data_IF_336078033891
#
_entry.id   IF_336078033891
#
_cell.length_a   1.000
_cell.length_b   1.000
_cell.length_c   1.000
_cell.angle_alpha   90.00
_cell.angle_beta   90.00
_cell.angle_gamma   90.00
#
_symmetry.space_group_name_H-M   'P 1'
#
loop_
_entity.id
_entity.type
_entity.pdbx_description
1 polymer ?
#
# COMPACT_ATOMS: atom_id res chain seq x y z
N UNK A 1 -5.28 -12.61 -17.27
CA UNK A 1 -4.44 -13.39 -16.57
C UNK A 1 -2.93 -13.11 -17.15
N UNK A 2 -2.47 -12.19 -16.83
CA UNK A 2 -0.38 -12.08 -16.96
C UNK A 2 -0.50 -12.35 -15.49
N UNK A 3 0.82 -13.32 -15.85
CA UNK A 3 1.76 -13.66 -14.75
C UNK A 3 3.03 -12.89 -14.99
N UNK A 4 3.24 -11.97 -13.70
CA UNK A 4 4.98 -11.15 -13.90
C UNK A 4 5.91 -12.35 -12.94
N UNK A 5 7.34 -11.93 -13.87
CA UNK A 5 8.14 -12.83 -13.81
C UNK A 5 8.81 -12.11 -12.60
N UNK A 6 8.89 -12.27 -11.26
CA UNK A 6 10.16 -11.99 -10.76
C UNK A 6 10.32 -11.92 -9.51
N UNK A 7 9.80 -13.60 -8.95
CA UNK A 7 9.85 -14.16 -7.49
C UNK A 7 10.99 -15.64 -7.67
N UNK A 8 12.06 -15.57 -7.81
CA UNK A 8 13.36 -15.97 -7.98
C UNK A 8 13.92 -16.90 -6.46
N UNK A 9 13.23 -16.75 -5.66
CA UNK A 9 13.29 -17.50 -4.52
C UNK A 9 12.57 -17.66 -3.10
N UNK A 10 11.12 -17.19 -3.07
CA UNK A 10 9.74 -17.99 -2.74
C UNK A 10 9.48 -19.28 -2.87
N UNK A 11 9.04 -20.18 -1.87
CA UNK A 11 8.39 -21.29 -1.99
C UNK A 11 7.05 -20.76 -2.40
N UNK A 12 6.78 -20.59 -3.27
CA UNK A 12 5.28 -20.61 -3.66
C UNK A 12 4.41 -22.26 -3.80
N UNK A 13 4.15 -22.64 -2.35
CA UNK A 13 2.81 -23.41 -2.13
C UNK A 13 1.44 -22.95 -2.82
N UNK A 14 1.56 -23.46 -4.42
CA UNK A 14 0.15 -23.57 -4.47
C UNK A 14 -0.66 -24.87 -3.93
N UNK A 15 -1.30 -24.38 -3.58
CA UNK A 15 -2.13 -25.92 -3.04
C UNK A 15 -3.45 -26.03 -4.23
N UNK A 16 -2.72 -26.71 -5.33
CA UNK A 16 -3.38 -27.31 -6.06
C UNK A 16 -3.86 -29.22 -5.95
N UNK A 17 -4.65 -29.20 -6.01
CA UNK A 17 -5.63 -30.61 -5.21
C UNK A 17 -5.26 -32.07 -5.25
N UNK A 18 -3.87 -32.16 -5.90
CA UNK A 18 -3.25 -33.38 -6.17
C UNK A 18 -2.33 -33.90 -5.75
N UNK A 19 -1.24 -32.82 -5.20
CA UNK A 19 0.29 -33.62 -4.58
C UNK A 19 0.95 -32.15 -3.92
N UNK A 20 0.27 -32.53 -2.54
CA UNK A 20 0.83 -31.64 -1.03
C UNK A 20 2.27 -32.10 -1.49
N UNK A 21 3.68 -31.33 -1.32
CA UNK A 21 4.83 -31.96 -0.87
C UNK A 21 4.77 -32.26 0.32
N UNK A 22 4.79 -34.02 0.86
CA UNK A 22 4.65 -34.24 2.44
C UNK A 22 6.48 -33.83 2.48
N UNK A 23 6.23 -32.22 3.18
CA UNK A 23 7.30 -32.16 4.10
C UNK A 23 7.69 -32.68 5.15
N UNK A 24 8.46 -33.66 4.77
CA UNK A 24 9.01 -34.86 6.34
C UNK A 24 9.97 -34.39 6.91
N UNK A 25 10.10 -32.64 6.74
CA UNK A 25 11.31 -32.18 7.72
C UNK A 25 11.10 -32.29 8.77
N UNK A 26 11.73 -32.73 9.61
CA UNK A 26 12.05 -32.59 11.24
C UNK A 26 12.51 -31.51 11.53
N UNK A 27 13.70 -30.96 10.97
CA UNK A 27 14.73 -30.06 10.76
C UNK A 27 14.22 -28.20 10.30
N UNK A 28 13.36 -28.50 9.91
CA UNK A 28 12.82 -26.96 9.00
C UNK A 28 12.34 -25.84 10.84
N UNK A 29 13.39 -25.22 10.84
CA UNK A 29 13.13 -24.21 11.83
C UNK A 29 12.86 -22.44 11.40
N UNK A 30 12.67 -22.17 10.08
CA UNK A 30 12.02 -21.28 9.48
C UNK A 30 11.23 -21.31 8.58
N UNK A 31 10.30 -20.72 7.71
CA UNK A 31 9.29 -20.92 6.53
C UNK A 31 8.66 -19.58 6.91
N UNK A 32 8.73 -19.04 5.52
CA UNK A 32 8.40 -18.12 4.78
C UNK A 32 7.50 -18.61 3.95
N UNK A 33 6.31 -18.64 3.73
CA UNK A 33 5.63 -18.45 2.63
C UNK A 33 4.08 -17.01 2.14
N UNK A 34 3.77 -17.38 1.24
CA UNK A 34 2.83 -16.77 0.30
C UNK A 34 1.79 -17.74 0.13
N UNK A 35 0.41 -17.19 0.35
CA UNK A 35 -1.04 -18.10 0.81
C UNK A 35 -1.36 -17.43 0.06
N UNK A 36 -2.99 -18.17 -0.47
CA UNK A 36 -3.90 -17.15 -1.15
C UNK A 36 -5.22 -17.11 0.27
N UNK A 37 -5.29 -17.72 0.47
CA UNK A 37 -6.64 -17.81 1.39
C UNK A 37 -6.20 -17.88 2.77
N UNK A 38 -6.58 -17.48 4.22
CA UNK A 38 -6.28 -18.18 5.32
C UNK A 38 -6.69 -19.54 5.71
N UNK A 39 -7.45 -20.16 5.12
CA UNK A 39 -7.73 -21.67 5.22
C UNK A 39 -6.48 -21.96 5.25
N UNK A 40 -5.46 -21.73 3.90
CA UNK A 40 -4.50 -22.41 3.68
C UNK A 40 -3.10 -22.43 4.79
N UNK A 41 -3.04 -21.20 5.49
CA UNK A 41 -2.34 -20.60 6.23
C UNK A 41 -2.87 -21.61 7.89
N UNK A 42 -4.46 -22.10 7.93
CA UNK A 42 -4.71 -22.63 9.31
C UNK A 42 -3.94 -24.31 8.87
N UNK A 43 -4.36 -24.75 7.38
CA UNK A 43 -3.59 -26.15 7.50
C UNK A 43 -2.38 -26.27 7.19
N UNK A 44 -1.40 -25.13 7.09
CA UNK A 44 -0.01 -25.21 7.97
C UNK A 44 0.43 -25.57 8.87
N UNK A 45 -0.28 -24.56 9.46
CA UNK A 45 -0.35 -24.70 10.64
C UNK A 45 -0.95 -25.57 11.82
N UNK A 46 -1.69 -26.85 11.22
CA UNK A 46 -2.33 -27.75 12.30
C UNK A 46 -1.53 -29.02 11.85
N UNK A 47 -0.38 -28.85 12.74
CA UNK A 47 0.35 -30.09 13.15
C UNK A 47 1.63 -31.08 12.41
N UNK A 48 2.07 -29.95 11.16
CA UNK A 48 3.02 -30.65 10.16
C UNK A 48 4.84 -30.25 10.09
N UNK A 49 4.71 -28.97 11.02
CA UNK A 49 5.63 -28.59 11.28
C UNK A 49 6.38 -28.67 12.92
N UNK A 50 7.14 -29.08 13.71
CA UNK A 50 6.94 -29.55 15.33
C UNK A 50 7.92 -28.83 15.35
N UNK A 51 8.63 -28.90 14.25
CA UNK A 51 10.04 -27.80 15.31
C UNK A 51 10.15 -26.56 14.47
N UNK A 52 9.38 -25.87 14.27
CA UNK A 52 9.05 -24.68 13.23
C UNK A 52 9.06 -23.86 14.34
N UNK A 53 9.99 -22.92 14.43
CA UNK A 53 10.48 -21.67 15.52
C UNK A 53 9.74 -20.34 14.92
N UNK A 54 9.69 -20.20 13.48
CA UNK A 54 9.75 -18.96 12.82
C UNK A 54 8.76 -19.35 11.76
N UNK A 55 7.54 -18.33 11.82
CA UNK A 55 7.19 -18.61 10.67
C UNK A 55 6.21 -17.13 9.98
N UNK A 56 6.53 -16.67 8.66
CA UNK A 56 6.45 -15.44 8.14
C UNK A 56 4.93 -15.90 6.91
N UNK A 57 4.36 -15.50 7.01
CA UNK A 57 3.11 -15.50 6.12
C UNK A 57 2.29 -14.05 5.56
N UNK A 58 2.81 -14.07 4.17
CA UNK A 58 2.18 -13.25 3.30
C UNK A 58 0.60 -13.99 2.46
N UNK A 59 -0.27 -13.18 2.70
CA UNK A 59 -1.72 -13.83 2.60
C UNK A 59 -2.29 -11.92 1.96
N UNK A 60 -2.64 -12.86 0.72
CA UNK A 60 -3.42 -11.95 -0.22
C UNK A 60 -4.77 -11.43 0.19
N UNK A 61 -5.98 -12.65 0.58
CA UNK A 61 -6.73 -12.60 1.20
C UNK A 61 -7.48 -13.54 2.36
N UNK A 62 -8.32 -12.63 2.78
CA UNK A 62 -9.46 -13.27 3.98
C UNK A 62 -10.57 -13.39 3.65
N UNK A 63 -10.70 -14.33 3.23
CA UNK A 63 -12.71 -14.89 3.05
C UNK A 63 -13.26 -15.17 4.14
N UNK A 64 -14.80 -14.77 4.37
CA UNK A 64 -15.55 -15.44 5.30
C UNK A 64 -15.20 -16.48 5.15
N UNK A 65 -14.79 -17.55 6.22
CA UNK A 65 -14.67 -19.20 6.91
C UNK A 65 -15.94 -19.46 6.13
N UNK A 66 -16.31 -20.99 5.50
CA UNK A 66 -16.98 -21.76 5.26
C UNK A 66 -17.37 -22.38 6.43
N UNK A 67 -15.97 -22.82 7.47
CA UNK A 67 -15.95 -23.66 8.39
C UNK A 67 -15.46 -23.26 9.31
N UNK A 68 -15.51 -23.33 10.95
CA UNK A 68 -15.51 -23.07 12.05
C UNK A 68 -13.87 -23.41 11.72
N UNK A 69 -13.10 -22.54 12.46
CA UNK A 69 -11.95 -23.20 13.24
C UNK A 69 -11.99 -24.18 13.62
N UNK A 70 -10.82 -24.91 12.80
CA UNK A 70 -10.68 -26.31 13.37
C UNK A 70 -10.12 -26.43 14.75
N UNK A 71 -10.10 -27.08 16.13
CA UNK A 71 -9.33 -27.49 17.00
C UNK A 71 -8.11 -27.88 17.29
N UNK A 72 -7.19 -28.09 16.21
CA UNK A 72 -5.86 -28.62 16.06
C UNK A 72 -5.06 -28.20 17.27
N UNK A 73 -3.83 -28.72 17.61
CA UNK A 73 -2.98 -28.07 18.14
C UNK A 73 -2.22 -27.29 17.01
N UNK A 74 -1.42 -25.81 17.74
CA UNK A 74 -1.00 -25.29 16.67
C UNK A 74 0.85 -25.29 17.31
N UNK A 75 2.00 -25.46 16.34
CA UNK A 75 3.22 -25.52 16.92
C UNK A 75 3.60 -24.33 17.29
N UNK A 76 4.29 -25.11 18.54
CA UNK A 76 5.26 -24.23 19.09
C UNK A 76 6.12 -22.99 18.77
N UNK A 77 5.43 -22.09 18.08
CA UNK A 77 6.34 -21.19 17.09
C UNK A 77 6.85 -19.97 18.31
N UNK A 78 8.18 -19.38 18.22
CA UNK A 78 8.25 -18.56 18.70
C UNK A 78 8.45 -17.26 18.12
N UNK A 79 8.40 -16.76 17.18
CA UNK A 79 8.13 -15.77 16.09
C UNK A 79 7.07 -16.10 15.17
N UNK A 80 6.09 -15.22 14.99
CA UNK A 80 5.29 -15.39 13.87
C UNK A 80 4.89 -13.96 13.50
N UNK A 81 4.81 -14.01 11.87
CA UNK A 81 4.59 -12.80 11.00
C UNK A 81 3.26 -13.09 10.00
N UNK A 82 2.44 -11.95 10.25
CA UNK A 82 1.37 -12.10 9.02
C UNK A 82 0.79 -10.46 8.61
N UNK A 83 1.50 -10.65 7.25
CA UNK A 83 0.79 -9.61 6.31
C UNK A 83 0.11 -9.93 5.32
N UNK A 84 -1.34 -9.29 5.35
CA UNK A 84 -2.46 -9.44 4.91
C UNK A 84 -2.54 -8.34 3.51
N UNK A 85 -2.53 -8.31 2.36
CA UNK A 85 -2.45 -7.32 1.35
C UNK A 85 -4.06 -6.92 0.98
N UNK A 86 -4.76 -7.46 1.20
CA UNK A 86 -6.57 -6.73 1.05
C UNK A 86 -7.12 -6.61 2.36
N UNK A 87 -7.74 -5.60 2.76
CA UNK A 87 -8.44 -5.38 3.35
C UNK A 87 -9.18 -6.08 4.07
N UNK A 88 -9.69 -6.49 5.34
CA UNK A 88 -10.41 -8.01 6.20
C UNK A 88 -11.56 -7.19 7.03
N UNK A 89 -12.75 -6.90 6.91
CA UNK A 89 -13.44 -7.11 8.05
C UNK A 89 -13.54 -8.20 9.11
N UNK A 90 -12.50 -9.03 9.06
CA UNK A 90 -12.52 -10.28 9.70
C UNK A 90 -11.52 -10.20 10.86
N UNK A 91 -10.95 -8.84 11.60
CA UNK A 91 -9.92 -8.97 12.76
C UNK A 91 -10.09 -9.79 13.52
N UNK A 92 -11.41 -9.46 14.51
CA UNK A 92 -11.97 -10.04 15.99
C UNK A 92 -12.57 -11.45 15.76
N UNK A 93 -13.30 -11.97 13.88
CA UNK A 93 -13.36 -13.32 14.10
C UNK A 93 -12.46 -14.39 13.60
N UNK A 94 -11.15 -14.06 13.11
CA UNK A 94 -10.12 -14.60 12.63
C UNK A 94 -8.86 -14.18 12.88
N UNK A 95 -8.18 -13.32 13.15
CA UNK A 95 -7.17 -12.64 13.54
C UNK A 95 -6.66 -13.14 14.76
N UNK A 96 -7.62 -12.21 15.46
CA UNK A 96 -7.11 -12.35 16.80
C UNK A 96 -7.44 -13.95 17.69
N UNK A 97 -9.04 -14.82 16.88
CA UNK A 97 -8.60 -16.21 17.91
C UNK A 97 -7.14 -16.70 17.55
N UNK A 98 -6.80 -16.56 16.03
CA UNK A 98 -5.40 -17.22 15.43
C UNK A 98 -4.14 -17.31 16.74
N UNK A 99 -4.05 -15.92 16.69
CA UNK A 99 -3.36 -15.07 17.42
C UNK A 99 -3.10 -15.60 18.77
N UNK A 100 -4.37 -15.87 19.54
CA UNK A 100 -4.56 -16.10 20.91
C UNK A 100 -4.43 -17.85 21.24
N UNK A 101 -4.24 -18.20 20.06
CA UNK A 101 -3.75 -19.82 19.95
C UNK A 101 -2.52 -19.75 20.00
N UNK A 102 -2.04 -18.44 19.58
CA UNK A 102 -0.16 -18.46 19.59
C UNK A 102 0.29 -17.39 20.82
N UNK A 103 -0.51 -17.73 21.83
CA UNK A 103 -0.33 -16.70 22.80
C UNK A 103 1.20 -16.83 23.42
N UNK A 104 1.74 -18.11 23.55
CA UNK A 104 3.22 -18.10 23.86
C UNK A 104 4.26 -17.55 22.85
N UNK A 105 4.15 -16.55 21.54
CA UNK A 105 5.11 -16.25 20.95
C UNK A 105 5.78 -14.79 21.48
N UNK A 106 7.07 -14.97 21.32
CA UNK A 106 8.33 -14.19 21.88
C UNK A 106 8.14 -12.94 20.96
N UNK A 107 8.15 -13.09 19.57
CA UNK A 107 7.80 -12.05 18.23
C UNK A 107 7.05 -12.32 17.91
N UNK A 108 6.08 -11.44 17.43
CA UNK A 108 4.58 -10.76 16.60
C UNK A 108 5.20 -9.76 15.35
N UNK A 109 5.22 -10.16 14.38
CA UNK A 109 4.99 -8.79 13.22
C UNK A 109 3.23 -9.22 12.91
N UNK A 110 2.71 -7.85 12.90
CA UNK A 110 1.11 -7.98 12.22
C UNK A 110 1.43 -6.92 11.18
N UNK A 111 0.91 -7.14 9.81
CA UNK A 111 0.88 -5.93 8.81
C UNK A 111 -0.79 -6.68 8.39
N UNK A 112 -1.20 -5.59 8.51
CA UNK A 112 -2.69 -5.47 8.41
C UNK A 112 -3.57 -4.35 7.85
N UNK A 113 -4.18 -4.52 6.79
CA UNK A 113 -5.52 -3.45 6.49
C UNK A 113 -7.02 -4.07 7.22
N UNK A 114 -7.26 -3.44 7.90
CA UNK A 114 -8.82 -3.88 8.30
C UNK A 114 -9.61 -2.87 7.85
N UNK A 115 -11.49 -3.49 7.43
CA UNK A 115 -12.43 -2.51 7.20
C UNK A 115 -13.22 -2.35 8.84
N UNK A 116 -13.60 -1.72 9.79
CA UNK A 116 -14.07 -1.22 10.62
C UNK A 116 -15.26 -0.91 11.02
N UNK A 117 -16.14 -1.42 11.23
CA UNK A 117 -17.70 -0.36 11.53
C UNK A 117 -17.97 0.22 12.84
N UNK A 118 -17.06 -0.14 13.60
CA UNK A 118 -17.01 0.40 15.03
C UNK A 118 -16.46 1.41 15.73
N UNK A 119 -15.14 1.37 15.72
CA UNK A 119 -13.31 2.10 16.21
C UNK A 119 -12.55 1.65 15.05
N UNK A 120 -11.70 2.38 15.37
CA UNK A 120 -10.26 2.55 14.85
C UNK A 120 -9.89 1.42 16.13
N UNK A 121 -8.63 0.36 15.57
CA UNK A 121 -7.84 -0.18 16.13
C UNK A 121 -6.68 0.67 16.84
N UNK A 122 -6.76 0.85 18.10
CA UNK A 122 -6.00 2.32 18.56
C UNK A 122 -5.18 1.18 19.92
N UNK A 123 -4.48 1.99 20.33
CA UNK A 123 -3.27 1.75 21.46
C UNK A 123 -3.78 1.10 22.40
N UNK A 124 -5.15 0.87 22.84
CA UNK A 124 -5.67 0.54 23.64
C UNK A 124 -6.51 -0.94 23.19
N UNK A 125 -6.67 -1.36 22.01
CA UNK A 125 -7.43 -1.68 21.42
C UNK A 125 -5.83 -3.10 21.45
N UNK A 126 -5.06 -2.72 20.83
CA UNK A 126 -3.77 -3.29 20.90
C UNK A 126 -3.49 -4.14 22.29
N UNK A 127 -3.21 -3.25 23.56
CA UNK A 127 -2.73 -3.28 24.63
C UNK A 127 -4.03 -4.53 25.31
N UNK A 128 -5.14 -4.26 24.75
CA UNK A 128 -6.17 -5.53 25.60
C UNK A 128 -6.08 -6.71 25.07
N UNK A 129 -6.21 -7.14 23.48
CA UNK A 129 -6.15 -7.55 22.54
C UNK A 129 -5.20 -8.54 22.36
N UNK A 130 -3.96 -8.01 22.43
CA UNK A 130 -2.62 -8.73 21.91
C UNK A 130 -1.72 -9.01 23.30
N UNK A 131 -1.04 -7.28 23.62
CA UNK A 131 -0.32 -7.50 24.95
C UNK A 131 -0.51 -8.83 25.83
N UNK A 132 -2.00 -7.96 26.43
CA UNK A 132 -2.19 -8.64 28.14
C UNK A 132 -2.17 -9.79 27.44
N UNK A 133 -2.72 -10.90 26.46
CA UNK A 133 -3.24 -11.90 26.33
C UNK A 133 -1.72 -13.07 25.79
N UNK A 134 -0.64 -12.50 25.55
CA UNK A 134 0.52 -12.92 24.97
C UNK A 134 1.79 -12.15 26.21
N UNK A 135 1.97 -12.82 27.32
CA UNK A 135 2.73 -12.79 28.74
C UNK A 135 4.14 -12.69 28.06
N UNK A 136 4.67 -13.79 27.05
CA UNK A 136 5.98 -14.33 26.60
C UNK A 136 6.63 -13.30 25.44
N UNK A 137 5.50 -12.06 24.72
CA UNK A 137 5.79 -11.47 24.02
C UNK A 137 6.70 -10.50 24.17
N UNK A 138 8.36 -10.20 23.46
CA UNK A 138 8.88 -9.47 24.09
C UNK A 138 9.53 -8.20 22.71
N UNK A 139 8.59 -8.73 21.72
CA UNK A 139 8.80 -7.88 20.30
C UNK A 139 7.20 -8.13 19.88
N UNK A 140 7.14 -6.76 19.53
CA UNK A 140 5.44 -6.25 18.72
C UNK A 140 5.74 -5.38 17.21
N UNK A 141 5.78 -5.63 16.65
CA UNK A 141 5.99 -4.84 15.54
C UNK A 141 4.71 -4.67 14.98
N UNK A 142 4.19 -3.82 14.13
CA UNK A 142 2.70 -4.00 13.16
C UNK A 142 2.66 -2.70 12.30
N UNK A 143 2.42 -2.52 11.16
CA UNK A 143 1.33 -1.95 10.46
C UNK A 143 -0.25 -1.84 10.39
N UNK A 144 -1.19 -1.42 10.91
CA UNK A 144 -2.30 -1.63 10.83
C UNK A 144 -3.01 -0.44 10.02
N UNK A 145 -3.84 -0.63 9.25
CA UNK A 145 -4.41 0.65 8.38
C UNK A 145 -5.99 0.42 8.65
N UNK A 146 -6.18 0.80 9.41
CA UNK A 146 -8.13 0.92 9.65
C UNK A 146 -9.06 1.50 9.08
N UNK A 147 -9.65 1.22 8.44
CA UNK A 147 -10.44 1.61 7.55
C UNK A 147 -11.93 2.02 7.72
N UNK A 148 -12.51 3.16 7.91
CA UNK A 148 -14.57 2.80 8.60
C UNK A 148 -14.97 3.82 7.36
N UNK A 149 -16.07 3.19 6.98
CA UNK A 149 -17.27 3.71 6.26
C UNK A 149 -18.27 4.25 6.67
N UNK A 150 -18.94 4.93 6.26
CA UNK A 150 -20.45 5.12 7.05
C UNK A 150 -20.01 6.14 8.21
N UNK A 151 -19.33 7.05 8.42
CA UNK A 151 -18.59 7.49 9.69
C UNK A 151 -19.65 9.38 10.11
N UNK A 152 -20.26 9.17 11.08
CA UNK A 152 -20.35 10.49 11.57
C UNK A 152 -19.60 10.89 12.41
N UNK A 153 -18.99 12.20 11.62
CA UNK A 153 -17.54 12.65 11.98
C UNK A 153 -17.65 13.38 13.42
N UNK A 154 -18.68 13.76 14.25
CA UNK A 154 -18.61 14.59 15.20
C UNK A 154 -17.72 13.87 16.52
N UNK A 155 -17.68 12.02 16.47
CA UNK A 155 -17.06 11.48 17.70
C UNK A 155 -15.98 10.66 17.52
N UNK A 156 -15.00 11.03 16.39
CA UNK A 156 -13.97 10.31 16.04
C UNK A 156 -12.34 10.77 16.86
N UNK A 157 -11.59 10.00 17.28
CA UNK A 157 -10.00 10.32 17.70
C UNK A 157 -9.55 11.59 16.79
N UNK A 158 -8.73 12.37 17.36
CA UNK A 158 -7.80 13.25 16.89
C UNK A 158 -6.87 12.10 16.36
N UNK A 159 -6.11 12.27 15.39
CA UNK A 159 -4.47 11.67 15.15
C UNK A 159 -3.50 11.82 16.92
N UNK A 160 -3.77 12.82 17.64
CA UNK A 160 -3.42 13.06 19.35
C UNK A 160 -4.15 12.52 19.87
N UNK A 161 -5.51 11.78 20.04
CA UNK A 161 -6.16 11.05 20.58
C UNK A 161 -5.46 9.46 20.69
N UNK A 162 -5.27 9.11 19.22
CA UNK A 162 -4.88 7.81 18.68
C UNK A 162 -3.15 7.79 19.49
N UNK A 163 -3.33 9.08 19.32
CA UNK A 163 -1.24 8.82 19.68
C UNK A 163 -0.91 8.63 21.25
N UNK A 164 -2.08 8.90 21.95
CA UNK A 164 -2.10 9.17 23.04
C UNK A 164 -2.25 7.68 23.98
N UNK A 165 -2.88 6.42 23.46
CA UNK A 165 -3.32 5.68 23.49
C UNK A 165 -2.07 4.40 23.60
N UNK A 166 -0.73 5.10 23.03
CA UNK A 166 0.44 4.15 22.64
C UNK A 166 1.37 5.01 24.55
N UNK A 167 1.14 5.83 25.08
CA UNK A 167 1.63 6.48 25.98
C UNK A 167 3.05 5.49 27.26
N UNK A 168 2.39 4.45 27.18
CA UNK A 168 2.45 2.95 27.71
C UNK A 168 2.44 1.92 26.79
N UNK A 169 2.66 2.10 26.01
CA UNK A 169 2.63 1.27 25.01
C UNK A 169 4.47 0.42 25.07
N UNK A 170 4.69 -0.94 25.46
CA UNK A 170 6.38 -1.59 25.42
C UNK A 170 7.23 -0.76 23.98
N UNK A 171 6.50 -0.45 22.96
CA UNK A 171 7.35 0.34 22.30
C UNK A 171 6.96 1.65 22.00
N UNK A 172 8.63 2.23 21.99
CA UNK A 172 8.14 3.74 22.10
C UNK A 172 8.00 4.70 20.56
N UNK A 173 8.40 3.91 19.89
CA UNK A 173 8.36 4.55 18.43
C UNK A 173 7.31 4.02 17.41
N UNK A 174 5.83 4.73 17.95
CA UNK A 174 4.78 4.26 17.68
C UNK A 174 4.23 5.63 16.64
N UNK A 175 4.18 5.56 15.04
CA UNK A 175 3.44 6.90 14.96
C UNK A 175 1.88 6.21 14.28
N UNK A 176 1.03 7.30 14.26
CA UNK A 176 -0.23 7.49 13.94
C UNK A 176 -0.55 8.78 13.25
N UNK A 177 -1.93 8.10 12.65
CA UNK A 177 -2.55 9.80 11.87
C UNK A 177 -3.74 9.18 11.44
N UNK A 178 -4.47 10.15 11.64
CA UNK A 178 -6.16 9.63 11.29
C UNK A 178 -6.35 10.72 10.35
N UNK A 179 -7.64 10.43 8.91
CA UNK A 179 -8.14 11.57 8.30
C UNK A 179 -9.26 11.07 8.07
N UNK A 180 -9.95 11.90 8.05
CA UNK A 180 -11.19 12.18 7.64
C UNK A 180 -11.55 12.67 5.93
N UNK A 181 -12.53 11.89 5.78
CA UNK A 181 -13.17 11.55 4.15
C UNK A 181 -14.70 12.23 4.51
N UNK A 182 -15.27 13.64 4.64
CA UNK A 182 -16.09 13.81 4.60
C UNK A 182 -17.22 13.35 3.51
N UNK A 183 -16.44 13.71 1.97
CA UNK A 183 -17.14 13.58 0.84
C UNK A 183 -17.35 12.11 0.39
N UNK A 184 -16.65 11.49 0.85
CA UNK A 184 -16.48 9.82 0.93
C UNK A 184 -17.58 9.18 2.07
N UNK A 185 -17.61 9.65 2.79
CA UNK A 185 -18.40 9.20 4.36
C UNK A 185 -17.22 8.40 5.16
N UNK A 186 -16.16 8.57 4.80
CA UNK A 186 -15.04 7.44 5.36
C UNK A 186 -13.78 8.24 6.35
N UNK A 187 -13.07 7.00 7.13
CA UNK A 187 -12.28 7.81 7.58
C UNK A 187 -11.14 6.60 7.69
N UNK A 188 -9.75 6.93 7.72
CA UNK A 188 -9.04 5.76 8.02
C UNK A 188 -8.12 6.12 8.89
N UNK A 189 -7.06 5.30 9.23
CA UNK A 189 -6.23 5.31 10.70
C UNK A 189 -4.95 4.56 10.41
N UNK A 190 -3.83 5.38 10.10
CA UNK A 190 -2.89 4.67 10.02
C UNK A 190 -2.46 4.23 11.70
N UNK A 191 -1.52 3.45 11.56
CA UNK A 191 -0.66 3.33 13.35
C UNK A 191 0.34 2.28 12.70
N UNK A 192 1.66 2.03 13.73
CA UNK A 192 2.56 1.59 13.02
C UNK A 192 3.71 1.81 13.97
N UNK A 193 4.78 0.66 13.92
CA UNK A 193 5.87 0.76 14.52
C UNK A 193 6.99 1.33 13.72
N UNK A 194 7.98 2.03 14.52
CA UNK A 194 8.82 2.91 13.34
C UNK A 194 10.02 2.15 13.99
N UNK A 195 11.22 1.67 12.87
CA UNK A 195 11.16 2.28 11.41
C UNK A 195 10.25 0.55 10.84
N UNK A 196 9.24 1.02 10.00
CA UNK A 196 7.61 0.25 8.89
C UNK A 196 9.00 -0.72 8.32
N UNK A 197 8.79 -1.63 8.14
CA UNK A 197 9.28 -3.24 7.12
C UNK A 197 8.17 -3.54 5.76
N UNK A 198 7.35 -2.52 5.94
CA UNK A 198 6.36 -2.89 4.96
C UNK A 198 6.49 -2.61 3.59
N UNK A 199 6.45 -3.34 2.82
CA UNK A 199 7.16 -2.84 1.23
C UNK A 199 6.28 -2.20 0.65
N UNK A 200 4.79 -2.08 0.77
CA UNK A 200 3.54 -0.93 0.68
C UNK A 200 3.05 -0.07 1.67
N UNK A 201 2.91 0.94 0.86
CA UNK A 201 2.18 1.94 1.51
C UNK A 201 0.91 2.82 1.12
N UNK A 202 -0.08 2.38 1.88
CA UNK A 202 -1.52 2.65 0.86
C UNK A 202 -2.38 4.13 1.26
N UNK A 203 -3.01 4.65 0.68
CA UNK A 203 -3.85 5.85 0.75
C UNK A 203 -3.25 6.85 1.50
N UNK A 204 -1.78 7.38 1.47
CA UNK A 204 -1.42 8.37 2.13
C UNK A 204 -2.51 9.94 1.72
N UNK A 205 -2.26 10.66 2.76
CA UNK A 205 -3.63 12.04 2.38
C UNK A 205 -2.23 12.94 3.16
N UNK A 206 -2.70 14.24 2.86
CA UNK A 206 -2.19 15.39 3.48
C UNK A 206 -1.64 15.58 4.79
N UNK A 207 -2.01 14.41 5.58
CA UNK A 207 -1.66 14.56 7.30
C UNK A 207 -0.61 13.74 6.88
N UNK A 208 0.21 12.93 6.39
CA UNK A 208 0.95 12.39 6.53
C UNK A 208 2.32 13.57 7.03
N UNK A 209 2.89 12.23 7.75
CA UNK A 209 3.91 12.98 8.69
C UNK A 209 4.77 13.39 8.00
N UNK A 210 5.62 12.73 6.87
CA UNK A 210 6.28 12.37 6.72
C UNK A 210 7.38 11.10 7.32
N UNK A 211 8.84 11.12 7.07
CA UNK A 211 9.37 10.22 7.53
C UNK A 211 10.91 9.82 6.81
N UNK A 212 11.51 8.36 6.63
CA UNK A 212 11.81 7.73 5.89
C UNK A 212 11.42 6.08 6.28
N UNK A 213 11.38 5.67 5.41
CA UNK A 213 11.33 4.58 5.20
C UNK A 213 11.29 3.75 4.25
N UNK A 214 12.60 3.42 3.89
CA UNK A 214 13.50 2.65 3.18
C UNK A 214 12.99 1.50 2.23
N UNK A 215 12.05 0.55 2.82
CA UNK A 215 11.50 -0.65 2.96
C UNK A 215 10.58 -0.52 1.59
N UNK A 216 9.61 0.49 2.14
CA UNK A 216 8.13 0.36 1.05
C UNK A 216 8.81 1.18 -0.44
N UNK A 217 8.12 0.32 -1.99
CA UNK A 217 8.69 0.11 -2.80
C UNK A 217 6.96 0.26 -3.34
N UNK A 218 6.08 0.44 -2.97
CA UNK A 218 4.88 0.80 -3.70
C UNK A 218 4.03 1.79 -2.75
N UNK A 219 3.17 2.91 -3.19
CA UNK A 219 2.52 3.63 -2.55
C UNK A 219 1.43 3.84 -3.13
N UNK A 220 0.33 4.29 -2.70
CA UNK A 220 -0.86 5.02 -3.48
C UNK A 220 -1.15 6.14 -2.11
N UNK A 221 -1.41 7.72 -2.94
CA UNK A 221 -1.79 8.71 -2.62
C UNK A 221 -3.40 9.15 -3.16
N UNK A 222 -4.24 9.27 -2.07
CA UNK A 222 -5.60 9.61 -2.31
C UNK A 222 -5.60 11.47 -1.48
N UNK A 223 -6.29 11.97 -2.74
CA UNK A 223 -6.71 13.39 -2.50
C UNK A 223 -8.27 13.50 -2.14
N UNK A 224 -8.64 13.75 -0.93
CA UNK A 224 -9.64 14.76 -0.83
C UNK A 224 -9.17 16.17 -0.58
N UNK A 225 -8.19 16.77 -0.44
CA UNK A 225 -7.42 18.11 0.00
C UNK A 225 -6.90 18.31 -1.60
N UNK A 226 -6.58 18.87 -2.31
CA UNK A 226 -5.30 19.01 -3.40
C UNK A 226 -3.91 18.63 -2.56
N UNK A 227 -2.67 17.80 -3.41
CA UNK A 227 -1.92 17.96 -2.83
C UNK A 227 -1.05 18.81 -3.74
N UNK A 228 0.14 19.93 -3.41
CA UNK A 228 0.65 20.71 -3.96
C UNK A 228 1.88 20.12 -3.95
N UNK A 229 2.80 20.91 -4.73
CA UNK A 229 4.09 20.55 -5.13
C UNK A 229 5.21 19.47 -4.25
N UNK A 230 5.33 20.77 -2.73
CA UNK A 230 5.82 20.48 -1.38
C UNK A 230 5.27 18.99 -0.67
N UNK A 231 4.31 18.16 -1.20
CA UNK A 231 3.67 17.29 -1.28
C UNK A 231 4.53 16.01 -1.41
N UNK A 232 4.03 16.41 -2.68
CA UNK A 232 5.36 14.98 -4.14
C UNK A 232 6.82 15.51 -3.34
N UNK A 233 7.01 16.32 -3.41
CA UNK A 233 8.94 17.00 -2.76
C UNK A 233 8.98 15.59 -1.58
N UNK A 234 8.23 16.00 -0.95
CA UNK A 234 7.60 15.10 0.95
C UNK A 234 7.78 13.71 0.93
N UNK A 235 7.06 13.52 -0.28
CA UNK A 235 7.13 12.09 -0.69
C UNK A 235 8.40 11.47 -1.05
N UNK A 236 9.05 12.01 -2.43
CA UNK A 236 10.15 11.61 -2.93
C UNK A 236 10.93 11.22 -1.63
N UNK A 237 10.81 12.50 -0.90
CA UNK A 237 12.23 12.28 0.35
C UNK A 237 12.04 11.12 1.70
N UNK A 238 10.31 10.88 1.21
CA UNK A 238 10.51 10.07 2.69
C UNK A 238 10.32 8.41 1.66
N UNK A 239 10.30 8.02 0.50
CA UNK A 239 9.89 7.05 -0.21
C UNK A 239 11.47 6.94 -1.29
N UNK A 240 12.98 7.31 -0.81
CA UNK A 240 13.62 6.84 -1.85
C UNK A 240 13.98 5.56 -2.74
N UNK A 241 12.86 4.80 -2.27
CA UNK A 241 13.39 3.56 -3.17
C UNK A 241 11.97 3.30 -3.70
N UNK A 242 11.13 4.08 -4.04
CA UNK A 242 9.39 3.69 -4.49
C UNK A 242 9.89 3.08 -6.00
N UNK A 243 9.17 2.11 -6.62
CA UNK A 243 9.55 1.24 -7.79
C UNK A 243 7.65 1.81 -8.24
N UNK A 244 6.49 1.83 -7.23
CA UNK A 244 5.51 1.56 -7.66
C UNK A 244 4.60 3.04 -7.58
N UNK A 245 4.09 3.87 -7.90
CA UNK A 245 3.48 5.22 -7.58
C UNK A 245 2.29 5.47 -7.76
N UNK A 246 0.84 4.93 -7.30
CA UNK A 246 -0.18 5.45 -7.79
C UNK A 246 -0.80 6.67 -7.10
N UNK A 247 -1.82 7.53 -7.96
CA UNK A 247 -2.19 8.79 -7.56
C UNK A 247 -3.41 8.58 -7.94
N UNK A 248 -4.74 8.59 -6.70
CA UNK A 248 -6.39 8.81 -7.08
C UNK A 248 -6.44 10.51 -6.40
N UNK A 249 -7.09 11.18 -7.41
CA UNK A 249 -7.43 12.50 -7.47
C UNK A 249 -8.73 13.35 -7.97
N UNK A 250 -9.76 13.60 -7.12
CA UNK A 250 -10.62 14.74 -7.30
C UNK A 250 -11.09 15.91 -7.88
N UNK A 251 -9.99 16.55 -7.10
CA UNK A 251 -9.70 17.96 -7.07
C UNK A 251 -8.66 18.88 -7.77
N UNK A 252 -8.79 20.02 -8.24
CA UNK A 252 -7.73 20.46 -8.88
C UNK A 252 -7.22 21.14 -7.83
N UNK A 253 -5.33 21.66 -7.86
CA UNK A 253 -4.79 22.37 -7.19
C UNK A 253 -5.32 23.67 -7.25
N UNK A 254 -4.80 23.69 -5.76
CA UNK A 254 -5.66 25.05 -5.43
C UNK A 254 -4.61 26.28 -5.44
N UNK A 255 -3.36 25.89 -5.54
CA UNK A 255 -2.39 26.80 -6.22
C UNK A 255 -1.95 26.08 -7.55
N UNK A 256 -2.89 26.75 -8.42
CA UNK A 256 -2.42 26.51 -9.73
C UNK A 256 -1.31 27.49 -9.79
N UNK A 257 0.02 27.53 -9.51
CA UNK A 257 1.03 28.06 -9.91
C UNK A 257 1.02 28.80 -11.59
N UNK A 258 0.32 29.83 -11.86
CA UNK A 258 -0.09 30.14 -12.99
C UNK A 258 1.75 30.26 -14.16
N UNK A 259 2.10 29.43 -14.28
CA UNK A 259 3.62 29.56 -14.83
C UNK A 259 3.65 30.05 -16.29
N UNK A 260 2.28 30.71 -16.47
CA UNK A 260 2.12 31.52 -18.00
C UNK A 260 2.36 32.96 -18.34
N UNK A 261 2.60 33.52 -16.63
CA UNK A 261 2.43 35.21 -17.07
C UNK A 261 3.27 35.57 -14.87
N UNK A 262 4.96 35.87 -15.95
CA UNK A 262 5.96 36.67 -14.81
C UNK A 262 6.58 36.18 -14.33
N UNK A 263 7.96 36.51 -14.51
CA UNK A 263 9.18 36.17 -14.96
C UNK A 263 9.99 35.78 -13.10
N UNK A 264 9.01 34.94 -12.80
CA UNK A 264 9.55 35.17 -11.68
C UNK A 264 8.99 33.41 -11.08
N UNK A 265 9.59 32.15 -12.32
CA UNK A 265 9.12 31.05 -11.77
C UNK A 265 10.08 31.24 -10.58
N UNK A 266 9.37 30.78 -9.35
CA UNK A 266 9.68 30.39 -8.13
C UNK A 266 10.72 29.23 -8.46
N UNK A 267 11.61 28.89 -8.19
CA UNK A 267 12.70 27.52 -8.51
C UNK A 267 11.95 26.31 -7.83
N UNK A 268 11.25 25.84 -8.34
CA UNK A 268 10.64 24.36 -7.75
C UNK A 268 11.60 23.70 -7.65
N UNK A 269 12.02 22.72 -6.91
CA UNK A 269 13.15 21.48 -6.74
C UNK A 269 12.24 20.79 -7.85
N UNK A 270 13.08 20.29 -8.36
CA UNK A 270 12.81 19.40 -9.75
C UNK A 270 12.73 17.88 -8.74
N UNK A 271 11.82 17.59 -8.79
CA UNK A 271 11.24 16.11 -8.17
C UNK A 271 11.89 14.59 -8.66
N UNK A 272 12.64 14.19 -8.69
CA UNK A 272 13.40 12.42 -8.77
C UNK A 272 12.78 11.90 -8.56
N UNK A 273 11.97 10.51 -8.98
CA UNK A 273 11.53 8.88 -8.66
C UNK A 273 12.82 8.71 -9.25
N UNK A 274 13.83 8.51 -8.70
CA UNK A 274 15.10 7.39 -9.28
C UNK A 274 14.72 5.99 -9.25
N UNK A 275 13.90 5.26 -8.46
CA UNK A 275 13.47 4.17 -9.04
C UNK A 275 12.00 3.56 -9.46
N UNK A 276 11.42 4.77 -9.83
CA UNK A 276 9.83 4.62 -10.79
C UNK A 276 10.09 3.89 -11.93
N UNK A 277 9.31 2.77 -11.75
CA UNK A 277 9.16 1.65 -12.63
C UNK A 277 7.50 1.97 -13.28
N UNK A 278 6.60 2.22 -12.43
CA UNK A 278 5.12 2.02 -12.63
C UNK A 278 4.45 3.22 -11.90
N UNK A 279 4.16 4.36 -12.77
CA UNK A 279 2.94 5.53 -12.21
C UNK A 279 1.57 5.32 -12.86
N UNK A 280 1.15 5.47 -11.89
CA UNK A 280 -0.50 5.39 -12.16
C UNK A 280 -1.14 6.65 -11.75
N UNK A 281 -1.51 7.37 -12.47
CA UNK A 281 -2.90 8.20 -12.39
C UNK A 281 -4.24 8.31 -12.47
N UNK A 282 -5.06 7.87 -11.19
CA UNK A 282 -5.90 7.03 -11.57
C UNK A 282 -7.21 8.17 -11.36
N UNK A 283 -7.98 8.15 -12.52
CA UNK A 283 -9.34 9.32 -12.07
C UNK A 283 -8.49 10.73 -11.97
N UNK A 284 -7.44 10.85 -12.24
CA UNK A 284 -6.80 12.06 -11.88
C UNK A 284 -6.99 13.22 -12.61
N UNK A 285 -7.20 14.64 -11.74
CA UNK A 285 -7.35 15.83 -12.24
C UNK A 285 -6.43 16.21 -13.32
N UNK A 286 -6.32 16.94 -14.43
CA UNK A 286 -4.98 17.48 -15.06
C UNK A 286 -3.56 17.95 -14.39
N UNK A 287 -4.02 18.79 -13.06
CA UNK A 287 -3.12 19.04 -12.45
C UNK A 287 -1.85 18.47 -12.13
N UNK A 288 -2.06 16.98 -11.41
CA UNK A 288 -1.37 16.12 -11.51
C UNK A 288 -0.66 15.17 -12.61
N UNK A 289 -1.40 15.61 -13.47
CA UNK A 289 -0.51 14.88 -15.07
C UNK A 289 0.30 16.16 -15.18
N UNK A 290 0.10 17.39 -15.30
CA UNK A 290 1.12 18.37 -15.14
C UNK A 290 2.54 18.02 -14.27
N UNK A 291 1.73 17.63 -12.83
CA UNK A 291 3.06 17.37 -12.06
C UNK A 291 3.93 16.17 -12.42
N UNK A 292 3.46 15.20 -12.71
CA UNK A 292 4.62 14.13 -13.36
C UNK A 292 5.11 14.44 -14.66
N UNK A 293 4.57 14.98 -15.41
CA UNK A 293 4.21 15.18 -17.29
C UNK A 293 5.34 16.26 -17.29
N UNK A 294 5.38 17.23 -16.70
CA UNK A 294 6.16 18.59 -17.32
C UNK A 294 7.78 18.10 -16.52
N UNK A 295 8.45 18.45 -17.55
CA UNK A 295 10.07 18.57 -17.33
C UNK A 295 10.53 19.24 -16.31
N UNK A 296 9.64 20.76 -15.69
CA UNK A 296 10.03 21.37 -15.19
C UNK A 296 9.76 21.12 -14.00
N UNK A 297 8.76 20.33 -13.53
CA UNK A 297 7.98 19.48 -12.12
C UNK A 297 9.23 18.55 -11.41
N UNK A 298 8.72 17.55 -12.39
CA UNK A 298 9.29 16.31 -12.08
C UNK A 298 10.08 15.74 -13.22
N UNK A 299 11.65 14.76 -13.00
CA UNK A 299 12.23 14.39 -13.53
C UNK A 299 11.50 12.52 -13.64
N UNK A 300 10.98 12.11 -14.43
CA UNK A 300 11.07 10.99 -14.59
C UNK A 300 12.41 9.67 -15.21
N UNK A 301 12.63 8.63 -14.77
CA UNK A 301 13.61 7.67 -15.63
C UNK A 301 12.69 7.61 -16.64
N UNK A 302 13.99 6.21 -17.54
CA UNK A 302 13.91 6.18 -18.59
C UNK A 302 12.60 4.29 -18.04
N UNK A 303 12.02 3.84 -18.67
CA UNK A 303 11.66 2.69 -18.99
C UNK A 303 10.00 3.07 -17.67
N UNK A 304 9.34 3.66 -17.74
CA UNK A 304 8.33 3.96 -16.93
C UNK A 304 6.83 3.30 -17.46
N UNK A 305 6.53 2.43 -16.78
CA UNK A 305 5.00 2.43 -17.45
C UNK A 305 3.86 3.26 -16.26
N UNK A 306 2.87 4.27 -17.51
CA UNK A 306 2.41 5.65 -17.59
C UNK A 306 0.71 4.33 -17.65
N UNK A 307 -0.02 4.71 -16.55
CA UNK A 307 -1.73 4.53 -16.48
C UNK A 307 -2.15 5.86 -16.59
N UNK A 308 -2.74 6.11 -17.52
CA UNK A 308 -3.69 7.59 -17.53
C UNK A 308 -4.84 7.48 -18.46
N UNK A 309 -5.73 8.35 -18.46
CA UNK A 309 -6.76 8.50 -18.85
C UNK A 309 -6.44 9.28 -20.17
N UNK A 310 -6.55 8.68 -21.06
CA UNK A 310 -6.79 9.23 -22.71
C UNK A 310 -6.79 10.80 -22.94
N UNK A 311 -8.24 11.11 -22.75
CA UNK A 311 -8.47 12.53 -22.91
C UNK A 311 -7.85 13.33 -21.95
N UNK A 312 -7.83 13.26 -20.81
CA UNK A 312 -6.87 13.91 -19.64
C UNK A 312 -5.20 14.17 -20.36
N UNK A 313 -4.36 12.75 -20.50
CA UNK A 313 -3.50 12.94 -21.20
C UNK A 313 -3.28 13.83 -22.54
N UNK A 314 -4.44 13.92 -23.48
CA UNK A 314 -4.52 14.84 -24.74
C UNK A 314 -4.69 16.23 -24.41
N UNK A 315 -5.39 16.41 -23.62
CA UNK A 315 -5.75 17.96 -22.70
C UNK A 315 -4.35 18.85 -22.43
N UNK A 316 -3.40 17.69 -21.27
CA UNK A 316 -2.47 17.68 -20.98
C UNK A 316 -1.50 18.27 -21.92
N UNK A 317 -0.99 17.72 -22.58
CA UNK A 317 0.07 17.43 -23.57
C UNK A 317 -0.52 18.55 -25.03
N UNK A 318 -1.54 19.19 -24.97
CA UNK A 318 -1.98 20.03 -25.81
C UNK A 318 -2.18 19.41 -27.13
N UNK A 319 -3.31 17.75 -27.20
CA UNK A 319 -3.09 17.18 -28.82
C UNK A 319 -2.03 16.19 -28.52
N UNK A 320 -0.83 15.99 -27.74
CA UNK A 320 0.60 15.77 -28.34
C UNK A 320 1.39 16.71 -28.80
N UNK A 321 1.20 18.58 -28.93
CA UNK A 321 1.88 19.21 -29.22
C UNK A 321 3.02 20.19 -28.33
N UNK A 322 2.85 20.12 -26.86
CA UNK A 322 3.50 20.62 -25.89
C UNK A 322 4.93 19.92 -25.40
N UNK A 323 5.55 21.32 -25.71
CA UNK A 323 7.42 20.40 -25.71
C UNK A 323 7.52 20.45 -24.19
N UNK A 324 7.29 21.03 -23.20
CA UNK A 324 7.49 20.88 -22.06
C UNK A 324 7.11 19.55 -21.37
N UNK A 325 6.03 18.66 -21.65
CA UNK A 325 5.39 17.28 -21.42
C UNK A 325 6.15 16.23 -22.28
N UNK A 326 6.82 17.00 -23.58
CA UNK A 326 7.56 15.99 -24.03
C UNK A 326 8.71 14.78 -23.65
N UNK A 327 9.75 15.43 -23.11
CA UNK A 327 10.67 14.89 -22.60
C UNK A 327 10.21 14.21 -21.57
N UNK A 328 9.21 14.36 -20.91
CA UNK A 328 8.99 12.78 -19.70
C UNK A 328 8.22 11.73 -20.79
N UNK A 329 7.43 12.20 -21.20
CA UNK A 329 6.86 11.60 -21.78
C UNK A 329 7.72 10.33 -22.99
N UNK A 330 8.53 10.94 -23.46
CA UNK A 330 9.65 10.39 -24.35
C UNK A 330 10.12 8.78 -23.67
N UNK A 331 9.98 8.81 -22.39
CA UNK A 331 10.84 8.17 -21.64
C UNK A 331 10.14 6.74 -20.93
N UNK A 332 8.83 7.39 -21.23
CA UNK A 332 7.99 5.80 -21.70
C UNK A 332 8.08 4.68 -22.06
N UNK A 333 8.22 3.41 -21.29
CA UNK A 333 8.53 2.22 -22.34
C UNK A 333 6.93 1.72 -22.53
N UNK A 334 5.83 1.81 -21.64
CA UNK A 334 4.81 1.43 -21.81
C UNK A 334 3.82 1.99 -21.07
N UNK A 335 2.88 2.13 -21.75
CA UNK A 335 1.32 3.15 -21.67
C UNK A 335 0.27 2.53 -21.53
N UNK A 336 -0.16 2.66 -20.84
CA UNK A 336 -1.93 2.15 -20.59
C UNK A 336 -2.89 3.25 -20.69
N UNK A 337 -3.59 3.47 -21.37
CA UNK A 337 -4.64 3.89 -21.27
C UNK A 337 -6.03 3.78 -21.53
N UNK A 338 -7.07 4.38 -20.57
CA UNK A 338 -8.05 4.04 -20.29
C UNK A 338 -9.08 5.13 -20.48
N UNK A 339 -10.34 4.90 -20.91
CA UNK A 339 -11.07 6.07 -21.37
C UNK A 339 -11.85 5.65 -22.34
N UNK A 340 -13.06 6.61 -23.04
CA UNK A 340 -13.70 5.96 -24.22
C UNK A 340 -13.43 6.13 -25.78
N UNK A 341 -12.28 6.58 -25.81
CA UNK A 341 -11.29 7.29 -26.74
C UNK A 341 -11.05 6.06 -27.73
N UNK A 342 -11.36 5.39 -29.06
CA UNK A 342 -11.47 4.38 -29.77
C UNK A 342 -10.61 4.45 -31.26
N UNK A 343 -9.94 6.51 -30.79
CA UNK A 343 -9.45 6.28 -32.24
C UNK A 343 -7.91 7.20 -31.85
N UNK A 344 -6.24 6.73 -31.58
CA UNK A 344 -5.25 7.00 -31.33
C UNK A 344 -5.25 8.70 -32.47
N UNK A 345 -4.83 9.41 -31.69
CA UNK A 345 -3.70 10.49 -32.58
C UNK A 345 -3.00 9.82 -33.10
N UNK A 346 -2.36 9.94 -34.71
CA UNK A 346 -1.52 9.81 -35.14
C UNK A 346 -0.01 10.47 -34.52
N UNK A 347 0.09 11.92 -33.71
CA UNK A 347 0.85 12.15 -33.12
C UNK A 347 1.36 11.74 -32.10
N UNK A 348 0.84 10.61 -31.29
CA UNK A 348 0.46 9.77 -29.96
C UNK A 348 1.86 8.97 -30.35
N UNK A 349 2.32 8.24 -31.27
CA UNK A 349 3.49 7.39 -31.47
C UNK A 349 4.63 8.55 -31.81
N UNK A 350 4.24 9.71 -32.18
CA UNK A 350 6.12 10.43 -31.87
C UNK A 350 5.56 11.11 -31.00
N UNK A 351 5.26 11.50 -29.92
CA UNK A 351 5.19 11.51 -28.89
C UNK A 351 5.82 10.63 -27.65
N UNK A 352 5.29 9.40 -27.92
CA UNK A 352 5.42 8.21 -26.99
C UNK A 352 6.69 7.08 -28.39
N UNK A 353 7.88 7.65 -28.36
CA UNK A 353 8.65 7.09 -29.35
C UNK A 353 8.86 5.80 -28.87
N UNK A 354 9.01 5.29 -27.68
CA UNK A 354 9.59 3.93 -27.08
C UNK A 354 8.29 2.94 -26.25
N UNK A 355 7.11 3.51 -26.36
CA UNK A 355 6.49 3.08 -25.59
C UNK A 355 4.94 1.84 -26.58
N UNK A 356 4.98 0.82 -25.58
CA UNK A 356 4.13 -0.34 -26.47
C UNK A 356 2.94 0.56 -25.58
N UNK A 357 2.15 0.78 -26.76
CA UNK A 357 0.71 1.47 -26.10
C UNK A 357 -0.70 -0.24 -26.25
N UNK A 358 -0.96 0.36 -24.85
CA UNK A 358 -2.24 -0.80 -24.78
C UNK A 358 -3.48 0.00 -24.37
N UNK A 359 -5.01 -0.77 -24.59
CA UNK A 359 -6.15 -0.33 -24.07
C UNK A 359 -6.67 -1.55 -23.11
N UNK A 360 -6.19 -1.87 -21.74
CA UNK A 360 -6.99 -2.38 -20.67
C UNK A 360 -8.44 -2.25 -20.83
N UNK A 361 -9.35 -2.96 -21.29
CA UNK A 361 -10.71 -2.66 -21.28
C UNK A 361 -11.04 -1.83 -20.20
N UNK A 362 -12.48 -1.26 -20.29
CA UNK A 362 -12.91 -0.57 -19.09
C UNK A 362 -12.98 -1.23 -17.34
N UNK A 363 -12.01 -0.62 -16.62
CA UNK A 363 -12.26 -1.03 -15.05
C UNK A 363 -13.80 -0.98 -14.65
#
# INVERSE_FOLDING_TARGET
MLYESSYKNRVRLLLDDEFLPTFRSSTLLKLNIRVQCFDDCLHLLDGRFNQLHTLCVDLVHIHHPQEIINQGDLPNLKCFSLSCYLATSYYNALILPLLYRMSNLEQLGLYIEVTINTAFIDGNHLKRDIINRMSRLKQFTFYIHSFMINCNQLDFPSTEDIQRTFIDFPNNNIISYVDYFPEAKESQCHIYSYPSFMPYYDNITNNFPGGLYKYVRAISLFDEYPFEHEFFLQIQKSFPFIEELSVINYKSQNEKQSYESNNDCQNLSLIEYSFLNELAIVKGHDDYIEQFLFNTKTYLQNNVLLHINYESLQRVTHNFTRENTRINCAKINKLQLYGEATCPNSSLQEYFPYAKISYPGRF
#
